data_IF_304245582495
#
_entry.id   IF_304245582495
#
_cell.length_a   1.000
_cell.length_b   1.000
_cell.length_c   1.000
_cell.angle_alpha   90.00
_cell.angle_beta   90.00
_cell.angle_gamma   90.00
#
_symmetry.space_group_name_H-M   'P 1'
#
loop_
_entity.id
_entity.type
_entity.pdbx_description
1 polymer ?
#
# COMPACT_ATOMS: atom_id res chain seq x y z
N UNK A 1 -4.69 -17.98 -49.12
CA UNK A 1 -5.43 -17.50 -47.63
C UNK A 1 -4.52 -17.87 -46.55
N UNK A 2 -3.36 -17.45 -45.86
CA UNK A 2 -2.86 -17.60 -44.62
C UNK A 2 -4.08 -17.61 -43.91
N UNK A 3 -3.86 -19.31 -42.90
CA UNK A 3 -5.22 -18.95 -41.62
C UNK A 3 -4.48 -18.03 -40.68
N UNK A 4 -4.86 -17.50 -40.60
CA UNK A 4 -4.67 -16.06 -38.41
C UNK A 4 -4.94 -17.01 -37.69
N UNK A 5 -3.83 -17.93 -37.35
CA UNK A 5 -3.91 -18.59 -36.12
C UNK A 5 -4.57 -17.61 -35.14
N UNK A 6 -4.94 -17.90 -33.94
CA UNK A 6 -5.43 -16.60 -32.93
C UNK A 6 -3.82 -16.80 -32.34
N UNK A 7 -3.34 -15.22 -32.06
CA UNK A 7 -1.71 -15.04 -31.51
C UNK A 7 -2.19 -15.96 -30.21
N UNK A 8 -1.40 -16.54 -29.52
CA UNK A 8 -1.68 -16.94 -28.56
C UNK A 8 -0.97 -16.04 -26.90
N UNK A 9 -1.86 -15.57 -26.28
CA UNK A 9 -1.15 -14.81 -25.32
C UNK A 9 -0.41 -15.94 -24.04
N UNK A 10 1.06 -14.84 -24.09
CA UNK A 10 2.05 -15.35 -23.18
C UNK A 10 2.53 -14.52 -21.78
N UNK A 11 2.97 -15.29 -21.18
CA UNK A 11 2.83 -14.52 -19.87
C UNK A 11 4.74 -14.62 -20.04
N UNK A 12 4.85 -13.45 -18.95
CA UNK A 12 6.77 -12.68 -19.53
C UNK A 12 7.14 -12.32 -17.86
N UNK A 13 7.94 -12.41 -17.10
CA UNK A 13 8.25 -11.64 -16.27
C UNK A 13 9.67 -10.96 -16.00
N UNK A 14 9.37 -9.51 -16.20
CA UNK A 14 10.57 -8.77 -16.70
C UNK A 14 10.77 -7.46 -15.19
N UNK A 15 12.40 -7.53 -15.08
CA UNK A 15 12.78 -7.07 -13.88
C UNK A 15 12.61 -5.62 -14.65
N UNK A 16 12.95 -4.75 -13.43
CA UNK A 16 12.69 -3.20 -13.61
C UNK A 16 13.72 -2.37 -13.07
N UNK A 17 14.28 -1.44 -13.26
CA UNK A 17 15.47 -1.04 -12.55
C UNK A 17 16.08 0.80 -13.09
N UNK A 18 16.51 0.99 -11.99
CA UNK A 18 16.42 2.85 -12.53
C UNK A 18 17.07 3.07 -11.54
N UNK A 19 18.58 4.18 -11.25
CA UNK A 19 19.27 4.50 -10.35
C UNK A 19 19.60 5.86 -10.99
N UNK A 20 18.99 6.88 -12.03
CA UNK A 20 18.88 8.25 -12.39
C UNK A 20 17.60 8.67 -12.18
N UNK A 21 17.80 9.81 -11.90
CA UNK A 21 16.55 10.94 -11.78
C UNK A 21 15.79 10.77 -10.91
N UNK A 22 14.32 11.05 -11.21
CA UNK A 22 13.28 10.18 -10.64
C UNK A 22 13.34 8.39 -10.71
N UNK A 23 13.25 8.12 -9.95
CA UNK A 23 13.78 6.44 -10.41
C UNK A 23 12.42 5.79 -10.41
N UNK A 24 11.57 6.11 -9.53
CA UNK A 24 10.16 5.72 -9.42
C UNK A 24 9.27 6.59 -10.51
N UNK A 25 9.18 7.79 -11.11
CA UNK A 25 8.65 8.09 -12.02
C UNK A 25 9.28 7.09 -13.31
N UNK A 26 10.27 7.08 -13.56
CA UNK A 26 11.01 6.54 -14.82
C UNK A 26 10.25 4.84 -15.05
N UNK A 27 10.31 4.28 -13.73
CA UNK A 27 9.53 2.56 -14.09
C UNK A 27 8.45 2.60 -13.90
N UNK A 28 7.68 4.12 -13.46
CA UNK A 28 6.10 3.83 -13.98
C UNK A 28 6.48 4.16 -15.43
N UNK A 29 7.05 5.20 -15.63
CA UNK A 29 7.15 5.78 -17.34
C UNK A 29 7.19 4.23 -18.19
N UNK A 30 7.87 3.26 -17.67
CA UNK A 30 8.31 2.53 -18.68
C UNK A 30 6.88 1.07 -18.40
N UNK A 31 6.45 1.36 -17.41
CA UNK A 31 4.98 0.38 -17.34
C UNK A 31 4.17 0.76 -18.09
N UNK A 32 4.08 2.32 -18.36
CA UNK A 32 2.95 2.54 -19.41
C UNK A 32 3.51 2.64 -20.80
N UNK A 33 4.99 2.73 -21.17
CA UNK A 33 5.28 2.41 -22.60
C UNK A 33 5.12 0.87 -22.58
N UNK A 34 5.24 -0.24 -22.03
CA UNK A 34 4.87 -1.58 -22.01
C UNK A 34 3.14 -1.19 -22.30
N UNK A 35 1.96 -1.00 -21.72
CA UNK A 35 1.00 -1.08 -21.99
C UNK A 35 0.54 -0.56 -23.46
N UNK A 36 1.25 0.65 -23.36
CA UNK A 36 1.09 1.19 -25.08
C UNK A 36 1.48 0.42 -26.05
N UNK A 37 2.66 -0.35 -26.12
CA UNK A 37 2.45 -1.07 -27.10
C UNK A 37 2.47 -2.46 -26.99
N UNK A 38 1.15 -2.63 -26.48
CA UNK A 38 0.29 -4.06 -26.08
C UNK A 38 1.12 -5.07 -25.28
N UNK A 39 1.92 -4.67 -24.54
CA UNK A 39 2.53 -6.00 -23.38
C UNK A 39 1.96 -5.18 -22.01
N UNK A 40 0.80 -6.05 -21.60
CA UNK A 40 -0.34 -5.64 -20.85
C UNK A 40 0.79 -5.77 -19.38
N UNK A 41 0.57 -5.26 -18.82
CA UNK A 41 1.76 -4.99 -17.24
C UNK A 41 0.15 -5.52 -16.20
N UNK A 42 0.36 -6.73 -16.14
CA UNK A 42 -1.04 -7.34 -15.17
C UNK A 42 -0.41 -7.29 -13.77
N UNK A 43 0.70 -7.16 -12.85
CA UNK A 43 0.98 -7.46 -12.15
C UNK A 43 2.30 -7.00 -11.45
N UNK A 44 2.48 -6.44 -10.14
CA UNK A 44 3.97 -5.42 -10.01
C UNK A 44 4.70 -6.40 -8.85
N UNK A 45 5.62 -6.52 -8.09
CA UNK A 45 6.44 -6.76 -7.47
C UNK A 45 6.01 -5.04 -6.36
N UNK A 46 6.41 -5.08 -5.40
CA UNK A 46 7.02 -3.94 -4.43
C UNK A 46 8.38 -3.44 -5.31
N UNK A 47 8.22 -2.07 -5.34
CA UNK A 47 9.90 -1.31 -6.10
C UNK A 47 10.50 -1.39 -4.08
N UNK A 48 11.90 -1.98 -4.54
CA UNK A 48 12.92 -2.19 -3.35
C UNK A 48 14.27 -1.30 -4.01
N UNK A 49 14.60 -0.64 -2.77
CA UNK A 49 15.87 0.19 -3.18
C UNK A 49 17.22 -0.82 -2.40
N UNK A 50 18.49 -0.77 -3.15
CA UNK A 50 19.44 -1.15 -3.32
C UNK A 50 20.75 -0.59 -3.35
N UNK A 51 21.64 -0.49 -2.48
CA UNK A 51 22.75 -0.03 -2.63
C UNK A 51 23.60 -0.26 -4.23
N UNK A 52 24.57 0.10 -4.95
CA UNK A 52 24.94 -0.16 -6.31
C UNK A 52 25.58 -1.23 -5.69
N UNK A 53 25.39 -2.34 -6.94
CA UNK A 53 26.66 -3.96 -6.57
C UNK A 53 27.38 -3.54 -7.13
N UNK A 54 27.63 -3.22 -8.61
CA UNK A 54 28.81 -3.01 -9.10
C UNK A 54 29.89 -1.48 -8.84
N UNK A 55 29.48 -0.83 -8.65
CA UNK A 55 30.34 0.81 -8.46
C UNK A 55 29.78 1.22 -7.31
N UNK A 56 30.67 1.84 -6.37
CA UNK A 56 30.15 2.38 -5.00
C UNK A 56 29.73 3.66 -5.50
N UNK A 57 30.50 4.51 -6.07
CA UNK A 57 30.09 5.83 -6.62
C UNK A 57 29.00 6.15 -7.59
N UNK A 58 27.58 5.76 -7.22
CA UNK A 58 26.64 6.01 -7.80
C UNK A 58 25.12 6.20 -6.56
N UNK A 59 24.18 6.80 -7.16
CA UNK A 59 22.97 6.85 -6.58
C UNK A 59 22.16 5.44 -6.21
N UNK A 60 21.79 4.91 -5.17
CA UNK A 60 21.14 3.54 -5.16
C UNK A 60 19.93 3.06 -5.95
N UNK A 61 19.97 1.55 -6.61
CA UNK A 61 18.95 1.79 -7.12
C UNK A 61 17.76 0.92 -6.87
N UNK A 62 16.57 1.31 -7.69
CA UNK A 62 15.25 0.81 -7.31
C UNK A 62 14.82 -0.10 -8.10
N UNK A 63 14.84 -1.48 -7.63
CA UNK A 63 14.14 -2.63 -8.62
C UNK A 63 12.97 -3.27 -8.39
N UNK A 64 12.59 -3.48 -9.50
CA UNK A 64 10.96 -4.72 -9.40
C UNK A 64 10.95 -5.39 -9.80
N UNK A 65 9.87 -6.04 -10.36
CA UNK A 65 9.31 -6.76 -11.28
C UNK A 65 8.08 -6.55 -11.71
N UNK A 66 7.64 -6.87 -12.91
CA UNK A 66 6.22 -7.30 -13.32
C UNK A 66 5.93 -8.48 -14.21
N UNK A 67 4.88 -8.67 -13.95
CA UNK A 67 4.37 -9.94 -14.92
C UNK A 67 3.33 -9.44 -15.54
N UNK A 68 3.95 -9.75 -17.45
CA UNK A 68 3.44 -9.04 -18.24
C UNK A 68 2.25 -9.97 -19.50
N UNK A 69 1.63 -9.66 -20.03
CA UNK A 69 0.74 -10.76 -20.64
C UNK A 69 1.58 -10.23 -22.66
N UNK A 70 1.57 -10.55 -23.11
CA UNK A 70 2.03 -10.37 -24.67
C UNK A 70 1.88 -11.57 -26.41
N UNK A 71 2.09 -10.87 -27.13
CA UNK A 71 1.85 -11.98 -28.48
C UNK A 71 2.96 -11.78 -28.95
N UNK A 72 4.20 -11.43 -28.66
CA UNK A 72 5.38 -11.21 -28.89
C UNK A 72 6.32 -12.27 -28.36
N UNK A 73 6.77 -13.21 -29.71
CA UNK A 73 7.63 -13.62 -29.35
C UNK A 73 9.19 -13.63 -28.53
N UNK A 74 9.98 -14.58 -27.34
CA UNK A 74 10.76 -13.82 -26.68
C UNK A 74 11.88 -12.69 -26.95
N UNK A 75 12.40 -12.46 -28.28
CA UNK A 75 13.66 -12.13 -29.45
C UNK A 75 12.36 -10.76 -29.46
N UNK A 76 11.21 -11.02 -29.73
CA UNK A 76 10.74 -9.51 -30.18
C UNK A 76 10.00 -8.63 -29.26
N UNK A 77 9.99 -9.48 -27.68
CA UNK A 77 9.59 -8.83 -27.00
C UNK A 77 11.00 -8.23 -26.12
N UNK A 78 12.12 -8.81 -26.15
CA UNK A 78 13.50 -7.80 -26.32
C UNK A 78 13.65 -7.16 -26.89
N UNK A 79 13.54 -6.86 -28.20
CA UNK A 79 13.64 -6.07 -28.93
C UNK A 79 12.67 -4.69 -28.91
N UNK A 80 11.65 -4.56 -28.07
CA UNK A 80 10.85 -3.75 -28.05
C UNK A 80 10.57 -3.17 -26.61
N UNK A 81 11.42 -4.25 -25.50
CA UNK A 81 12.28 -3.41 -23.95
C UNK A 81 13.16 -2.43 -24.53
N UNK A 82 14.18 -3.42 -25.87
CA UNK A 82 15.55 -1.95 -25.84
C UNK A 82 14.64 -0.68 -26.16
N UNK A 83 13.90 -0.88 -27.38
CA UNK A 83 13.64 0.10 -27.76
C UNK A 83 12.91 1.64 -26.99
N UNK A 84 12.01 0.89 -25.57
CA UNK A 84 11.59 1.31 -24.71
C UNK A 84 12.64 2.34 -24.07
N UNK A 85 14.08 1.43 -23.33
CA UNK A 85 14.73 2.25 -23.01
C UNK A 85 15.30 3.16 -23.88
N UNK A 86 16.09 2.63 -24.96
CA UNK A 86 16.15 3.98 -26.15
C UNK A 86 15.48 5.46 -25.93
N UNK A 87 14.02 5.12 -26.31
CA UNK A 87 13.42 5.90 -25.95
C UNK A 87 13.51 7.01 -24.61
N UNK A 88 13.29 5.99 -23.70
CA UNK A 88 13.22 7.36 -21.85
C UNK A 88 14.65 7.82 -22.17
N UNK A 89 15.85 7.48 -22.86
CA UNK A 89 17.12 8.19 -23.29
C UNK A 89 18.44 7.28 -22.64
N UNK A 90 18.34 5.97 -22.35
CA UNK A 90 19.42 5.01 -22.53
C UNK A 90 20.50 5.57 -23.28
N UNK A 91 21.94 6.24 -22.72
CA UNK A 91 22.88 5.77 -23.64
C UNK A 91 23.81 5.01 -22.48
N UNK A 92 23.92 4.07 -23.39
CA UNK A 92 25.05 3.40 -23.29
C UNK A 92 26.81 3.73 -23.33
N UNK A 93 27.14 4.51 -22.04
CA UNK A 93 28.39 5.07 -22.09
C UNK A 93 29.26 4.19 -21.07
N UNK A 94 28.72 3.19 -20.50
CA UNK A 94 29.49 2.20 -19.53
C UNK A 94 28.43 1.18 -19.40
N UNK A 95 29.45 -0.24 -19.59
CA UNK A 95 28.49 -1.06 -19.17
C UNK A 95 28.33 -1.76 -17.49
N UNK A 96 27.00 -1.62 -17.61
CA UNK A 96 26.38 -1.77 -16.14
C UNK A 96 26.81 -0.44 -15.23
N UNK A 97 27.20 0.82 -15.83
CA UNK A 97 27.26 2.04 -15.67
C UNK A 97 25.62 3.01 -15.52
N UNK A 98 25.43 3.74 -14.86
CA UNK A 98 24.19 4.48 -14.17
C UNK A 98 23.19 4.77 -15.64
N UNK A 99 22.03 4.49 -15.18
CA UNK A 99 20.74 3.92 -16.09
C UNK A 99 19.71 4.46 -15.75
N UNK A 100 18.59 5.77 -16.28
CA UNK A 100 17.58 6.14 -16.40
C UNK A 100 16.33 4.89 -16.47
N UNK A 101 16.40 3.97 -16.87
CA UNK A 101 16.12 2.63 -17.00
C UNK A 101 16.95 1.42 -17.66
N UNK A 102 16.69 0.11 -16.78
CA UNK A 102 16.90 -1.31 -17.06
C UNK A 102 15.51 -1.83 -17.53
N UNK A 103 15.58 -2.76 -18.40
CA UNK A 103 14.48 -3.61 -18.62
C UNK A 103 14.85 -5.29 -19.33
N UNK A 104 14.89 -6.07 -18.15
CA UNK A 104 15.70 -7.32 -18.52
C UNK A 104 14.41 -8.72 -18.47
N UNK A 105 14.22 -9.72 -19.60
CA UNK A 105 13.20 -10.52 -19.58
C UNK A 105 13.90 -11.61 -18.60
N UNK A 106 13.42 -11.92 -17.07
CA UNK A 106 13.95 -12.68 -16.66
C UNK A 106 13.20 -14.21 -16.59
N UNK A 107 11.84 -14.55 -17.13
CA UNK A 107 11.29 -15.96 -17.34
C UNK A 107 10.03 -15.49 -18.86
N UNK A 108 9.67 -16.54 -19.09
CA UNK A 108 9.23 -16.25 -20.13
C UNK A 108 8.50 -18.00 -20.70
N UNK A 109 6.76 -17.78 -19.91
CA UNK A 109 6.18 -18.77 -19.72
C UNK A 109 7.33 -20.03 -18.82
N UNK A 110 7.36 -21.18 -19.96
CA UNK A 110 8.38 -21.85 -18.79
C UNK A 110 9.28 -22.51 -20.13
N UNK A 111 9.61 -21.79 -20.81
CA UNK A 111 10.47 -21.91 -22.13
C UNK A 111 12.09 -22.14 -21.45
N UNK A 112 13.10 -22.27 -22.24
CA UNK A 112 14.34 -22.33 -21.91
C UNK A 112 14.96 -21.92 -23.49
N UNK A 113 15.47 -20.49 -23.42
CA UNK A 113 15.81 -19.81 -24.43
C UNK A 113 17.76 -19.72 -24.01
N UNK A 114 18.53 -20.35 -24.92
CA UNK A 114 19.55 -19.90 -25.13
C UNK A 114 20.52 -19.34 -26.54
N UNK A 115 20.00 -18.16 -26.91
CA UNK A 115 20.42 -17.23 -27.90
C UNK A 115 21.88 -16.16 -27.11
N UNK A 116 22.44 -15.94 -28.53
CA UNK A 116 23.40 -15.03 -28.01
C UNK A 116 22.79 -13.65 -27.63
N UNK A 117 22.17 -12.93 -28.38
CA UNK A 117 21.15 -11.89 -27.15
C UNK A 117 20.53 -12.55 -26.34
N UNK A 118 19.58 -12.98 -26.18
CA UNK A 118 18.95 -13.61 -24.72
C UNK A 118 18.58 -15.01 -24.12
N UNK A 119 19.05 -15.05 -22.98
CA UNK A 119 18.91 -15.98 -21.96
C UNK A 119 17.89 -16.41 -21.09
N UNK A 120 16.95 -17.59 -21.05
CA UNK A 120 16.22 -17.70 -20.21
C UNK A 120 15.82 -18.80 -19.58
N UNK A 121 15.64 -18.95 -18.32
CA UNK A 121 15.87 -17.75 -17.18
C UNK A 121 17.22 -17.53 -17.30
N UNK A 122 16.54 -16.06 -16.96
CA UNK A 122 17.94 -14.84 -16.96
C UNK A 122 19.13 -15.11 -16.67
N UNK A 123 20.09 -14.97 -17.28
CA UNK A 123 21.85 -15.89 -16.90
C UNK A 123 21.96 -15.42 -14.93
N UNK A 124 21.81 -13.79 -14.72
CA UNK A 124 22.11 -13.34 -13.64
C UNK A 124 21.15 -13.75 -12.75
N UNK A 125 19.91 -14.20 -12.66
CA UNK A 125 18.87 -14.24 -11.71
C UNK A 125 19.53 -14.91 -10.64
N UNK A 126 19.89 -15.98 -10.39
CA UNK A 126 20.09 -16.50 -9.12
C UNK A 126 21.66 -15.70 -8.47
N UNK A 127 22.24 -15.15 -8.86
CA UNK A 127 22.80 -14.20 -8.11
C UNK A 127 22.60 -13.06 -7.39
N UNK A 128 21.05 -12.72 -7.66
CA UNK A 128 21.10 -10.65 -7.17
C UNK A 128 19.42 -11.11 -6.54
N UNK A 129 20.21 -10.53 -5.53
CA UNK A 129 18.76 -10.83 -4.51
C UNK A 129 17.88 -9.47 -4.97
N UNK A 130 18.01 -8.29 -5.12
CA UNK A 130 17.27 -7.40 -5.78
C UNK A 130 16.63 -8.42 -7.27
N UNK A 131 16.81 -8.82 -7.71
CA UNK A 131 16.09 -9.87 -9.14
C UNK A 131 14.79 -10.46 -8.14
N UNK A 132 15.84 -11.54 -7.37
CA UNK A 132 14.96 -12.67 -6.62
C UNK A 132 13.63 -12.14 -5.98
N UNK A 133 14.41 -11.49 -5.09
CA UNK A 133 13.34 -10.51 -4.08
C UNK A 133 11.56 -9.88 -4.61
N UNK A 134 11.73 -9.08 -5.35
CA UNK A 134 10.65 -8.80 -6.69
C UNK A 134 10.23 -10.31 -7.37
N UNK A 135 10.83 -11.09 -7.87
CA UNK A 135 9.93 -12.30 -8.51
C UNK A 135 9.57 -13.13 -7.58
N UNK A 136 10.08 -13.57 -6.09
CA UNK A 136 9.73 -14.11 -5.21
C UNK A 136 8.28 -13.58 -4.82
N UNK A 137 7.81 -12.58 -4.66
CA UNK A 137 6.04 -11.71 -4.57
C UNK A 137 5.26 -12.14 -5.10
N UNK A 138 5.89 -12.14 -6.77
CA UNK A 138 4.95 -12.44 -8.02
C UNK A 138 4.91 -14.09 -8.12
N UNK A 139 5.69 -14.67 -7.89
CA UNK A 139 6.01 -16.44 -8.20
C UNK A 139 6.75 -17.11 -6.99
N UNK A 140 6.35 -17.08 -5.78
CA UNK A 140 7.48 -17.75 -4.76
C UNK A 140 6.96 -19.06 -5.09
N UNK A 141 6.08 -20.25 -5.55
CA UNK A 141 6.16 -21.85 -5.76
C UNK A 141 6.14 -21.92 -6.96
N UNK A 142 6.77 -21.09 -8.01
CA UNK A 142 7.18 -21.24 -9.57
C UNK A 142 8.28 -21.98 -9.43
N UNK A 143 8.68 -23.15 -10.58
CA UNK A 143 9.91 -23.40 -10.58
C UNK A 143 10.38 -22.53 -11.54
N UNK A 144 11.95 -22.40 -11.27
CA UNK A 144 12.39 -21.14 -12.10
C UNK A 144 13.51 -21.77 -13.70
N UNK A 145 14.06 -23.20 -13.02
CA UNK A 145 14.35 -24.24 -14.19
C UNK A 145 13.59 -25.23 -14.37
N UNK A 146 13.43 -25.90 -15.39
CA UNK A 146 12.86 -26.75 -15.82
C UNK A 146 13.86 -27.97 -15.22
N UNK A 147 14.89 -27.88 -15.63
CA UNK A 147 15.83 -28.62 -15.28
C UNK A 147 15.67 -29.47 -13.40
N UNK A 148 15.07 -28.31 -12.65
CA UNK A 148 14.89 -28.43 -10.79
C UNK A 148 13.01 -28.56 -10.70
N UNK A 149 12.61 -29.14 -11.10
CA UNK A 149 11.58 -28.66 -10.67
C UNK A 149 10.93 -29.01 -9.45
N UNK A 150 11.44 -29.10 -8.50
CA UNK A 150 11.27 -29.32 -7.24
C UNK A 150 11.43 -28.18 -6.15
N UNK A 151 12.47 -27.29 -7.12
CA UNK A 151 13.07 -25.88 -6.12
C UNK A 151 11.95 -24.38 -6.83
N UNK A 152 11.76 -24.01 -5.89
CA UNK A 152 10.74 -22.80 -6.38
C UNK A 152 11.67 -21.05 -6.03
N UNK A 153 11.10 -20.70 -6.57
CA UNK A 153 11.59 -19.02 -6.74
C UNK A 153 12.54 -18.63 -5.49
N UNK A 154 11.33 -19.02 -3.77
CA UNK A 154 11.75 -18.87 -3.18
C UNK A 154 12.86 -19.29 -2.14
N UNK A 155 12.78 -20.97 -2.96
CA UNK A 155 14.38 -21.35 -2.33
C UNK A 155 15.53 -20.83 -3.00
N UNK A 156 15.56 -20.77 -3.90
CA UNK A 156 16.25 -19.95 -4.84
C UNK A 156 16.73 -18.32 -3.55
N UNK A 157 15.68 -17.66 -3.11
CA UNK A 157 15.87 -16.45 -2.40
C UNK A 157 16.22 -16.61 -1.09
N UNK A 158 16.22 -17.64 -0.75
CA UNK A 158 16.30 -17.94 0.78
C UNK A 158 17.77 -18.42 1.19
N UNK A 159 18.08 -19.21 0.00
CA UNK A 159 19.63 -19.49 -0.22
C UNK A 159 20.75 -18.63 -0.76
N UNK A 160 20.40 -17.41 -1.04
CA UNK A 160 21.53 -16.24 -1.12
C UNK A 160 21.50 -15.31 0.41
N UNK A 161 22.95 -14.90 0.07
CA UNK A 161 22.95 -14.25 2.00
C UNK A 161 22.22 -13.31 1.91
N UNK A 162 21.72 -12.52 2.75
CA UNK A 162 20.65 -11.39 3.11
C UNK A 162 21.45 -10.14 2.69
N UNK A 163 21.09 -9.22 2.01
CA UNK A 163 21.85 -8.14 1.81
C UNK A 163 22.27 -7.41 3.00
N UNK A 164 23.46 -6.79 3.07
CA UNK A 164 24.00 -5.80 4.03
C UNK A 164 24.13 -4.08 3.51
N UNK A 165 23.36 -3.63 3.96
CA UNK A 165 21.82 -3.41 4.65
C UNK A 165 20.83 -4.16 4.10
N UNK A 166 20.21 -4.63 4.67
CA UNK A 166 19.00 -4.88 4.38
C UNK A 166 18.17 -4.47 3.28
N UNK A 167 17.69 -5.29 2.11
CA UNK A 167 16.70 -4.31 1.29
C UNK A 167 15.86 -3.66 1.89
N UNK A 168 14.88 -2.67 1.49
CA UNK A 168 13.51 -1.47 1.57
C UNK A 168 12.90 -1.71 0.76
N UNK A 169 11.50 -1.58 0.77
CA UNK A 169 10.37 -1.19 -0.09
C UNK A 169 10.37 0.43 -0.06
N UNK A 170 9.91 0.92 -1.10
CA UNK A 170 9.37 2.26 -1.27
C UNK A 170 8.56 2.01 -1.59
N UNK A 171 7.25 2.88 -1.14
CA UNK A 171 5.53 3.18 -1.61
C UNK A 171 6.14 4.85 -1.91
N UNK A 172 6.03 5.57 -2.64
CA UNK A 172 5.97 6.16 -3.18
C UNK A 172 4.57 7.41 -2.78
N UNK A 173 5.05 8.67 -2.20
CA UNK A 173 3.10 9.41 -2.06
C UNK A 173 3.12 10.51 -2.51
N UNK A 174 4.02 11.26 -2.50
CA UNK A 174 3.96 12.33 -3.32
C UNK A 174 5.74 12.79 -4.20
N UNK A 175 5.60 13.03 -5.30
CA UNK A 175 7.11 13.84 -6.00
C UNK A 175 8.27 14.73 -4.87
N UNK A 176 7.44 14.99 -3.84
CA UNK A 176 8.12 16.37 -2.82
C UNK A 176 8.37 15.86 -1.53
N UNK A 177 7.87 14.58 -1.32
CA UNK A 177 7.98 13.85 0.05
C UNK A 177 8.87 12.48 -0.26
N UNK A 178 9.96 12.00 0.41
CA UNK A 178 10.77 10.39 0.65
C UNK A 178 9.41 9.54 0.93
N UNK A 179 9.45 8.36 0.08
CA UNK A 179 8.63 7.19 -0.40
C UNK A 179 8.17 6.42 1.28
N UNK A 180 7.68 5.80 1.20
CA UNK A 180 7.22 5.23 2.99
C UNK A 180 8.31 3.46 2.73
N UNK A 181 9.27 3.85 3.63
CA UNK A 181 9.98 2.69 3.65
C UNK A 181 10.33 1.44 4.77
N UNK A 182 8.57 0.96 4.51
CA UNK A 182 8.28 -0.11 5.28
C UNK A 182 9.09 -1.00 5.73
N UNK A 183 10.07 -1.47 5.82
CA UNK A 183 11.01 -2.25 5.94
C UNK A 183 12.19 -2.09 6.32
N UNK A 184 12.70 -0.84 6.37
CA UNK A 184 13.89 0.15 7.16
C UNK A 184 13.78 0.01 8.22
N UNK A 185 14.69 -0.48 9.12
CA UNK A 185 14.91 -0.24 10.84
C UNK A 185 14.65 0.90 11.57
N UNK A 186 15.36 2.01 11.13
CA UNK A 186 15.23 3.21 11.09
C UNK A 186 14.10 4.27 10.47
N UNK A 187 13.11 3.48 10.03
CA UNK A 187 11.90 4.05 9.60
C UNK A 187 11.43 5.33 10.41
N UNK A 188 10.52 6.20 10.45
CA UNK A 188 9.74 6.98 11.24
C UNK A 188 8.05 6.61 11.09
N UNK A 189 7.69 6.40 11.99
CA UNK A 189 6.31 6.63 12.04
C UNK A 189 5.38 8.03 11.12
N UNK A 190 4.72 7.50 10.48
CA UNK A 190 3.88 9.12 10.04
C UNK A 190 2.80 8.71 10.76
N UNK A 191 2.39 10.47 11.48
CA UNK A 191 0.77 10.83 12.00
C UNK A 191 0.06 11.44 10.61
N UNK A 192 -0.67 10.98 10.77
CA UNK A 192 -2.03 10.88 9.66
C UNK A 192 -2.95 12.05 10.66
N UNK A 193 -2.92 13.40 10.50
CA UNK A 193 -4.56 14.03 11.41
C UNK A 193 -5.37 13.66 10.67
N UNK A 194 -6.66 13.46 11.15
CA UNK A 194 -7.86 13.52 10.99
C UNK A 194 -8.82 14.85 10.89
N UNK A 195 -9.14 15.31 9.66
CA UNK A 195 -10.15 16.26 9.52
C UNK A 195 -11.17 15.85 8.79
N UNK A 196 -12.10 16.35 9.86
CA UNK A 196 -13.66 15.80 9.43
C UNK A 196 -14.14 17.26 9.23
N UNK A 197 -14.73 16.80 7.56
CA UNK A 197 -15.47 18.28 7.21
C UNK A 197 -17.45 17.85 7.94
N UNK A 198 -17.65 18.70 8.69
CA UNK A 198 -18.72 19.19 9.01
C UNK A 198 -19.63 20.24 8.90
N UNK A 199 -20.53 20.06 8.86
CA UNK A 199 -21.55 21.49 8.27
C UNK A 199 -21.44 22.37 9.32
N UNK A 200 -21.11 22.59 10.55
CA UNK A 200 -21.08 23.05 11.56
C UNK A 200 -19.10 23.62 11.87
N UNK A 201 -18.14 22.85 11.34
CA UNK A 201 -17.06 22.72 11.95
C UNK A 201 -16.18 23.99 11.54
N UNK A 202 -16.26 24.86 11.02
CA UNK A 202 -15.33 25.96 10.26
C UNK A 202 -15.99 27.17 9.85
N UNK A 203 -16.79 27.65 10.41
CA UNK A 203 -17.85 29.04 10.23
C UNK A 203 -16.79 30.22 10.14
N UNK A 204 -16.31 30.79 9.38
CA UNK A 204 -15.88 32.01 9.05
C UNK A 204 -16.76 33.18 9.48
N UNK A 205 -18.37 33.30 10.56
CA UNK A 205 -18.98 33.85 10.94
C UNK A 205 -20.05 33.08 11.66
N UNK A 206 -19.58 33.21 13.29
CA UNK A 206 -20.42 33.04 14.53
C UNK A 206 -19.81 33.16 15.51
N UNK A 207 -20.29 34.48 16.75
CA UNK A 207 -19.78 34.75 17.91
C UNK A 207 -19.98 33.60 19.27
N UNK A 208 -18.63 32.94 18.99
CA UNK A 208 -17.96 32.18 19.94
C UNK A 208 -16.52 31.32 19.33
N UNK A 209 -15.64 31.95 19.32
CA UNK A 209 -14.33 32.14 18.82
C UNK A 209 -13.78 30.54 18.21
N UNK A 210 -14.41 30.10 17.20
CA UNK A 210 -14.17 29.06 16.59
C UNK A 210 -12.82 29.22 15.85
N UNK A 211 -12.22 27.98 15.95
CA UNK A 211 -10.74 28.60 15.45
C UNK A 211 -10.82 27.84 13.94
N UNK A 212 -10.21 29.02 13.45
CA UNK A 212 -10.34 28.27 11.63
C UNK A 212 -9.48 27.13 11.20
N UNK A 213 -10.17 26.84 10.00
CA UNK A 213 -9.85 25.28 9.33
C UNK A 213 -8.28 26.07 9.26
N UNK A 214 -7.52 26.51 8.87
CA UNK A 214 -6.22 27.10 8.54
C UNK A 214 -5.42 27.08 9.86
N UNK A 215 -6.17 27.50 11.09
CA UNK A 215 -5.47 27.21 12.40
C UNK A 215 -5.37 25.95 12.90
N UNK A 216 -6.43 25.16 12.66
CA UNK A 216 -6.81 23.78 13.08
C UNK A 216 -5.63 23.02 12.24
N UNK A 217 -5.60 23.04 10.63
CA UNK A 217 -4.37 22.83 9.70
C UNK A 217 -3.22 23.11 10.55
N UNK A 218 -2.48 24.71 11.12
CA UNK A 218 -1.40 24.75 11.16
C UNK A 218 -1.26 24.15 12.44
N UNK A 219 -2.16 23.54 13.50
CA UNK A 219 -2.14 23.38 14.83
C UNK A 219 -1.47 21.47 14.62
N UNK A 220 -2.51 21.18 13.86
CA UNK A 220 -1.46 19.94 13.21
C UNK A 220 -0.58 19.63 12.56
N UNK A 221 0.47 20.64 11.85
CA UNK A 221 1.46 20.59 10.88
C UNK A 221 2.54 20.99 12.83
N UNK A 222 2.41 22.29 13.29
CA UNK A 222 3.10 22.66 14.52
C UNK A 222 3.36 21.26 15.45
N UNK A 223 2.09 20.33 15.76
CA UNK A 223 2.23 19.14 16.39
C UNK A 223 2.46 17.64 16.00
N UNK A 224 3.45 18.24 14.34
CA UNK A 224 3.75 17.28 13.95
C UNK A 224 3.15 15.81 12.90
N UNK A 225 2.07 16.39 12.79
CA UNK A 225 1.06 15.78 11.47
C UNK A 225 2.58 15.81 10.06
N UNK A 226 2.56 14.46 9.85
CA UNK A 226 3.10 14.53 8.43
C UNK A 226 1.86 14.24 7.18
N UNK A 227 1.18 13.92 7.47
CA UNK A 227 0.12 13.44 6.60
C UNK A 227 -1.49 14.43 7.37
N UNK A 228 -2.65 14.82 6.54
CA UNK A 228 -3.83 14.96 6.84
C UNK A 228 -4.70 14.61 6.27
N UNK A 229 -5.79 13.77 6.64
CA UNK A 229 -6.98 12.80 6.21
C UNK A 229 -8.23 13.63 6.35
N UNK A 230 -8.23 13.88 4.96
CA UNK A 230 -9.58 15.03 4.74
C UNK A 230 -11.23 14.22 4.08
N UNK A 231 -11.81 14.15 5.40
CA UNK A 231 -13.12 13.36 5.28
C UNK A 231 -14.23 13.99 4.93
N UNK A 232 -15.30 14.29 4.28
CA UNK A 232 -16.30 14.53 3.84
C UNK A 232 -17.84 13.98 3.93
N UNK A 233 -17.58 12.77 4.16
CA UNK A 233 -18.71 11.49 4.40
C UNK A 233 -18.25 10.85 5.85
N UNK A 234 -18.98 10.76 7.11
CA UNK A 234 -19.06 9.91 7.83
C UNK A 234 -18.75 8.54 7.82
N UNK A 235 -17.81 7.89 7.93
CA UNK A 235 -18.09 6.29 7.98
C UNK A 235 -18.43 5.74 9.38
N UNK A 236 -18.61 6.33 10.66
CA UNK A 236 -18.95 5.76 11.95
C UNK A 236 -20.42 4.64 11.55
N UNK A 237 -20.88 3.95 12.11
CA UNK A 237 -21.97 3.39 11.72
C UNK A 237 -23.46 4.14 12.48
N UNK A 238 -24.44 3.92 11.56
CA UNK A 238 -25.33 4.27 11.77
C UNK A 238 -25.40 5.92 11.17
N UNK A 239 -24.52 6.49 10.95
CA UNK A 239 -24.17 8.05 10.25
C UNK A 239 -25.01 8.05 9.04
N UNK A 240 -26.04 8.91 8.92
CA UNK A 240 -26.53 9.49 7.27
C UNK A 240 -25.61 9.43 6.21
N UNK A 241 -25.91 9.23 4.76
CA UNK A 241 -25.18 9.55 3.88
C UNK A 241 -25.43 10.88 3.31
N UNK A 242 -24.47 11.70 3.03
CA UNK A 242 -24.73 12.91 2.53
C UNK A 242 -24.45 12.80 0.72
N UNK A 243 -25.04 13.78 0.32
CA UNK A 243 -25.29 14.04 -1.30
C UNK A 243 -23.82 13.83 -2.04
N UNK A 244 -23.53 13.31 -3.12
CA UNK A 244 -22.00 13.66 -3.55
C UNK A 244 -21.36 14.86 -3.46
N UNK A 245 -22.86 15.92 -4.42
CA UNK A 245 -22.22 17.23 -4.40
C UNK A 245 -22.30 18.27 -2.71
N UNK A 246 -22.56 17.51 -1.88
CA UNK A 246 -22.42 17.76 -0.67
C UNK A 246 -21.19 17.65 0.09
N UNK A 247 -20.64 16.21 -0.51
CA UNK A 247 -19.30 15.89 0.11
C UNK A 247 -18.07 16.06 -0.27
N UNK A 248 -18.27 16.66 -1.46
CA UNK A 248 -17.47 17.13 -2.59
C UNK A 248 -17.32 18.65 -2.09
N UNK A 249 -18.20 19.68 -1.97
CA UNK A 249 -18.51 21.18 -1.56
C UNK A 249 -17.37 20.83 -0.16
N UNK A 250 -17.46 20.01 0.51
CA UNK A 250 -16.48 19.68 1.82
C UNK A 250 -14.92 19.65 1.51
N UNK A 251 -15.17 18.42 0.59
CA UNK A 251 -13.33 17.77 1.06
C UNK A 251 -12.73 18.86 -0.29
N UNK A 252 -13.28 19.56 -1.28
CA UNK A 252 -12.63 20.13 -2.69
C UNK A 252 -11.43 21.61 -1.68
N UNK A 253 -12.45 22.16 -0.95
CA UNK A 253 -12.05 23.55 -0.79
C UNK A 253 -11.17 23.45 0.32
N UNK A 254 -11.37 22.47 1.11
CA UNK A 254 -10.39 22.12 2.30
C UNK A 254 -9.18 21.80 1.56
N UNK A 255 -8.78 20.84 0.84
CA UNK A 255 -7.46 19.85 0.05
C UNK A 255 -7.26 21.60 -0.75
N UNK A 256 -8.09 21.90 -0.97
CA UNK A 256 -7.17 23.39 -1.39
C UNK A 256 -6.83 24.36 -0.96
N UNK A 257 -7.18 24.77 0.31
CA UNK A 257 -7.04 25.50 1.53
C UNK A 257 -5.56 24.95 2.03
N UNK A 258 -5.33 23.74 2.47
CA UNK A 258 -4.05 22.91 2.88
C UNK A 258 -2.84 23.54 1.89
N UNK A 259 -3.40 22.98 0.72
CA UNK A 259 -2.18 23.60 -0.28
C UNK A 259 -2.12 24.75 -0.69
N UNK A 260 -2.83 25.58 -0.31
CA UNK A 260 -2.69 27.38 -0.39
C UNK A 260 -1.71 27.94 0.93
N UNK A 261 -1.45 26.98 2.22
CA UNK A 261 -0.89 27.43 2.99
C UNK A 261 0.73 27.12 2.97
N UNK A 262 1.36 27.89 2.74
CA UNK A 262 2.85 27.50 2.89
C UNK A 262 3.86 26.80 3.78
N UNK A 263 3.07 26.77 5.05
CA UNK A 263 3.38 25.66 6.25
C UNK A 263 3.09 24.44 5.83
N UNK A 264 2.37 23.63 4.52
CA UNK A 264 1.94 22.79 4.30
C UNK A 264 2.21 22.38 3.10
N UNK A 265 3.56 22.78 2.89
CA UNK A 265 4.09 22.04 1.23
C UNK A 265 4.48 20.83 1.32
N UNK A 266 5.32 20.27 2.81
CA UNK A 266 5.54 19.00 2.88
C UNK A 266 4.75 18.17 3.48
N UNK A 267 3.47 18.41 3.57
CA UNK A 267 2.11 17.44 4.14
C UNK A 267 1.67 17.36 3.10
N UNK A 268 1.64 15.55 3.56
CA UNK A 268 0.78 14.68 2.87
C UNK A 268 -0.72 14.86 2.65
N UNK A 269 -1.81 14.90 1.41
CA UNK A 269 -3.10 14.86 1.59
C UNK A 269 -3.53 13.86 0.99
N UNK A 270 -4.34 13.16 2.11
CA UNK A 270 -5.07 11.87 1.94
C UNK A 270 -6.67 12.80 2.04
N UNK A 271 -7.68 11.47 1.30
CA UNK A 271 -8.72 12.12 0.88
C UNK A 271 -9.41 10.48 1.59
N UNK A 272 -10.48 10.67 2.66
CA UNK A 272 -11.17 9.81 3.11
C UNK A 272 -12.26 9.50 2.46
N UNK A 273 -12.89 8.55 1.51
CA UNK A 273 -13.64 8.33 0.31
C UNK A 273 -14.05 7.06 -0.29
N UNK A 274 -15.10 6.84 -0.65
CA UNK A 274 -15.24 5.74 -0.69
C UNK A 274 -15.91 5.76 -2.36
N UNK A 275 -16.14 6.94 -2.85
CA UNK A 275 -16.62 7.58 -3.70
C UNK A 275 -15.35 7.48 -5.13
N UNK A 276 -15.62 7.11 -5.98
CA UNK A 276 -14.93 7.52 -6.99
C UNK A 276 -14.75 8.80 -8.02
N UNK A 277 -15.99 9.57 -7.93
CA UNK A 277 -15.65 10.55 -8.15
C UNK A 277 -15.29 11.74 -7.40
N UNK A 278 -15.51 11.35 -6.28
CA UNK A 278 -14.72 12.17 -4.78
C UNK A 278 -13.37 12.13 -5.06
N UNK A 279 -12.79 11.03 -4.95
CA UNK A 279 -11.48 10.62 -5.51
C UNK A 279 -10.63 11.32 -6.35
N UNK A 280 -11.04 11.11 -7.50
CA UNK A 280 -11.05 12.21 -8.64
C UNK A 280 -10.86 13.49 -8.50
N UNK A 281 -11.99 14.06 -7.78
CA UNK A 281 -11.92 15.65 -7.77
C UNK A 281 -10.83 15.57 -6.38
N UNK A 282 -10.78 14.92 -5.67
CA UNK A 282 -9.84 15.22 -4.57
C UNK A 282 -8.52 15.17 -5.08
N UNK A 283 -8.01 14.22 -5.46
CA UNK A 283 -6.83 13.87 -6.61
C UNK A 283 -6.39 15.79 -7.29
N UNK A 284 -7.42 15.79 -8.43
CA UNK A 284 -7.31 17.37 -9.47
C UNK A 284 -7.34 18.54 -8.13
N UNK A 285 -7.89 18.59 -7.41
CA UNK A 285 -7.47 19.58 -6.05
C UNK A 285 -6.18 19.93 -5.16
N UNK A 286 -5.34 17.97 -5.56
CA UNK A 286 -3.69 18.40 -5.19
C UNK A 286 -3.65 17.26 -3.54
N UNK A 287 -4.75 16.54 -3.89
CA UNK A 287 -4.53 15.24 -2.57
C UNK A 287 -3.70 14.17 -3.19
N UNK A 288 -2.71 13.57 -2.71
CA UNK A 288 -1.64 12.45 -2.85
C UNK A 288 -2.13 11.16 -2.81
N UNK A 289 -3.03 10.58 -1.55
CA UNK A 289 -3.06 9.29 -0.89
C UNK A 289 -4.29 9.61 -1.07
N UNK A 290 -5.67 8.39 -1.93
CA UNK A 290 -6.85 8.28 -1.64
C UNK A 290 -7.21 6.69 -0.61
N UNK A 291 -7.94 7.15 0.74
CA UNK A 291 -7.78 6.54 1.81
C UNK A 291 -9.56 5.81 1.46
N UNK A 292 -9.65 5.08 1.23
CA UNK A 292 -10.83 3.97 0.97
C UNK A 292 -11.34 2.70 1.99
N UNK A 293 -11.94 2.99 3.15
CA UNK A 293 -12.60 2.28 4.17
C UNK A 293 -13.05 0.94 3.59
N UNK A 294 -13.22 0.98 2.08
CA UNK A 294 -13.81 0.08 1.58
C UNK A 294 -13.10 -0.72 0.50
N UNK A 295 -11.95 -0.55 0.70
CA UNK A 295 -10.74 -0.85 -0.33
C UNK A 295 -11.26 -1.16 -1.62
N UNK A 296 -12.57 -0.38 -2.40
CA UNK A 296 -13.05 -0.31 -3.63
C UNK A 296 -14.17 -1.42 -3.76
N UNK A 297 -14.87 -1.63 -2.30
CA UNK A 297 -15.66 -2.64 -2.31
C UNK A 297 -17.82 -1.93 -2.67
N UNK A 298 -17.49 -0.18 -2.38
CA UNK A 298 -18.36 0.21 -2.56
C UNK A 298 -19.18 0.83 -3.35
N UNK A 299 -17.96 1.12 -4.42
CA UNK A 299 -18.23 1.84 -5.36
C UNK A 299 -17.50 0.96 -6.51
N UNK A 300 -17.72 0.81 -7.65
CA UNK A 300 -17.96 -0.37 -8.71
C UNK A 300 -16.65 0.94 -9.50
N UNK A 301 -16.73 1.85 -9.49
CA UNK A 301 -15.74 2.92 -10.72
C UNK A 301 -14.10 3.10 -9.59
N UNK A 302 -14.09 2.89 -8.49
CA UNK A 302 -13.28 3.50 -7.28
C UNK A 302 -11.66 2.83 -7.85
N UNK A 303 -11.90 1.25 -8.03
CA UNK A 303 -10.30 1.05 -8.71
C UNK A 303 -10.09 0.91 -9.53
N UNK A 304 -10.46 0.89 -10.77
CA UNK A 304 -10.44 1.88 -12.01
C UNK A 304 -9.99 3.08 -12.28
N UNK A 305 -10.72 3.91 -10.97
CA UNK A 305 -10.27 5.08 -10.88
C UNK A 305 -9.13 5.49 -10.19
N UNK A 306 -8.77 4.79 -9.10
CA UNK A 306 -7.58 4.69 -8.24
C UNK A 306 -6.42 4.30 -9.36
N UNK A 307 -6.69 3.20 -10.34
CA UNK A 307 -5.44 2.57 -11.39
C UNK A 307 -5.19 3.89 -12.58
N UNK A 308 -5.98 4.76 -12.51
CA UNK A 308 -5.68 5.76 -13.72
C UNK A 308 -5.07 6.81 -13.28
N UNK A 309 -5.80 7.16 -12.01
CA UNK A 309 -5.03 8.38 -10.71
C UNK A 309 -3.77 8.06 -10.44
N UNK A 310 -3.19 6.84 -10.36
CA UNK A 310 -1.73 6.29 -10.07
C UNK A 310 -1.35 6.86 -8.83
N UNK A 311 -2.06 7.71 -8.04
CA UNK A 311 -2.01 7.92 -6.50
C UNK A 311 -1.73 6.89 -5.84
N UNK A 312 -1.07 7.00 -4.40
CA UNK A 312 -0.75 6.05 -3.10
C UNK A 312 -2.66 5.97 -2.74
N UNK A 313 -2.24 4.66 -2.31
CA UNK A 313 -4.19 3.82 -2.14
C UNK A 313 -3.75 3.59 -0.84
N UNK A 314 -4.85 3.44 0.72
CA UNK A 314 -4.92 3.11 1.70
C UNK A 314 -6.48 2.21 1.20
N UNK A 315 -6.08 0.66 1.37
CA UNK A 315 -7.11 -0.46 1.40
C UNK A 315 -7.07 -1.01 2.57
N UNK A 316 -8.52 -0.54 3.03
CA UNK A 316 -8.76 -0.86 4.44
C UNK A 316 -9.83 -2.46 4.09
N UNK A 317 -9.29 -2.96 5.67
CA UNK A 317 -10.98 -4.33 5.61
C UNK A 317 -11.62 -3.90 6.27
N UNK A 318 -12.84 -3.84 5.55
CA UNK A 318 -14.11 -3.93 6.07
C UNK A 318 -15.05 -5.04 5.30
N UNK A 319 -16.22 -5.60 6.19
CA UNK A 319 -17.12 -6.21 6.12
C UNK A 319 -18.51 -5.17 5.60
N UNK A 320 -19.74 -5.60 4.74
CA UNK A 320 -21.12 -4.28 4.62
C UNK A 320 -20.15 -3.12 4.19
N UNK A 321 -21.24 -2.31 4.90
CA UNK A 321 -21.00 -0.91 4.74
C UNK A 321 -21.04 -0.14 6.52
N UNK A 322 -21.21 0.91 5.85
CA UNK A 322 -21.21 1.44 7.67
C UNK A 322 -22.55 1.36 8.43
N UNK A 323 -23.45 1.11 7.47
CA UNK A 323 -25.49 0.71 8.05
C UNK A 323 -25.08 -0.55 8.45
N UNK A 324 -24.60 -1.65 7.65
CA UNK A 324 -24.70 -3.27 8.08
C UNK A 324 -23.49 -3.61 8.61
N UNK A 325 -22.13 -3.23 8.65
CA UNK A 325 -21.10 -3.83 9.42
C UNK A 325 -21.55 -4.16 10.95
N UNK A 326 -21.67 -3.67 11.11
CA UNK A 326 -21.59 -4.00 12.80
C UNK A 326 -22.73 -5.76 13.11
N UNK A 327 -23.37 -6.13 12.13
CA UNK A 327 -23.59 -7.60 12.17
C UNK A 327 -23.05 -8.72 11.37
N UNK A 328 -21.84 -8.07 10.62
CA UNK A 328 -20.68 -8.84 10.25
C UNK A 328 -19.27 -9.14 10.72
N UNK A 329 -19.59 -9.66 11.88
CA UNK A 329 -18.33 -9.61 12.37
C UNK A 329 -17.96 -10.93 12.85
N UNK A 330 -18.50 -11.79 12.26
CA UNK A 330 -18.10 -12.99 12.97
C UNK A 330 -16.78 -13.89 11.45
N UNK A 331 -15.98 -14.03 12.60
CA UNK A 331 -14.31 -14.04 10.98
C UNK A 331 -14.34 -15.77 11.55
N UNK A 332 -14.99 -16.58 11.95
CA UNK A 332 -14.71 -18.27 11.57
C UNK A 332 -15.81 -19.18 13.01
N UNK A 333 -16.62 -18.70 13.41
CA UNK A 333 -17.01 -19.52 13.97
C UNK A 333 -18.34 -20.41 13.02
N UNK A 334 -17.82 -21.52 13.05
CA UNK A 334 -18.89 -22.32 12.25
C UNK A 334 -20.03 -22.16 12.72
N UNK A 335 -20.92 -22.36 12.46
CA UNK A 335 -22.43 -22.30 12.56
C UNK A 335 -22.46 -24.17 13.10
N UNK A 336 -21.94 -24.20 14.07
CA UNK A 336 -22.70 -25.75 14.42
C UNK A 336 -23.24 -25.58 16.10
N UNK A 337 -24.56 -25.85 15.77
CA UNK A 337 -25.18 -26.09 17.45
C UNK A 337 -24.79 -27.13 17.76
N UNK A 338 -23.91 -27.84 18.98
CA UNK A 338 -25.06 -28.72 19.72
C UNK A 338 -23.99 -28.73 21.15
N UNK A 339 -25.25 -28.81 22.42
CA UNK A 339 -24.82 -29.22 23.66
C UNK A 339 -23.76 -30.25 23.98
N UNK A 340 -23.39 -29.98 25.20
CA UNK A 340 -22.74 -31.12 26.08
C UNK A 340 -22.09 -32.33 25.65
N UNK A 341 -20.88 -32.18 25.99
CA UNK A 341 -19.97 -33.14 26.93
C UNK A 341 -18.28 -32.69 27.04
N UNK A 342 -18.27 -33.27 28.40
CA UNK A 342 -16.60 -32.92 28.99
C UNK A 342 -15.38 -32.82 28.03
N UNK A 343 -14.16 -32.14 28.44
CA UNK A 343 -12.76 -32.15 28.68
C UNK A 343 -12.66 -31.95 27.68
N UNK A 344 -12.40 -31.04 26.69
CA UNK A 344 -11.76 -30.34 25.50
C UNK A 344 -12.12 -29.75 25.33
N UNK A 345 -10.68 -28.36 25.33
CA UNK A 345 -10.49 -27.27 25.26
C UNK A 345 -10.65 -26.93 23.90
N UNK A 346 -11.90 -26.13 23.90
CA UNK A 346 -11.96 -25.78 22.12
C UNK A 346 -11.10 -24.48 21.67
N UNK A 347 -10.53 -24.63 20.49
CA UNK A 347 -9.79 -23.84 19.96
C UNK A 347 -10.40 -21.99 20.46
N UNK A 348 -9.27 -21.15 20.90
CA UNK A 348 -9.79 -20.01 21.36
C UNK A 348 -10.34 -19.01 19.84
N UNK A 349 -11.89 -18.49 19.93
CA UNK A 349 -12.27 -18.49 18.92
C UNK A 349 -11.82 -16.80 18.02
N UNK A 350 -10.39 -16.57 18.84
CA UNK A 350 -9.87 -15.14 18.65
C UNK A 350 -8.68 -15.64 17.52
N UNK A 351 -8.72 -16.86 17.31
CA UNK A 351 -7.41 -17.48 16.37
C UNK A 351 -7.70 -17.63 14.19
N UNK A 352 -9.04 -17.11 14.37
CA UNK A 352 -9.64 -17.11 13.20
C UNK A 352 -9.41 -15.65 12.56
N UNK A 353 -9.42 -14.56 13.27
CA UNK A 353 -9.71 -13.37 13.34
C UNK A 353 -8.80 -12.74 11.71
N UNK A 354 -7.15 -12.80 12.30
CA UNK A 354 -6.19 -12.81 11.77
C UNK A 354 -6.34 -13.28 10.29
N UNK A 355 -6.02 -14.54 9.94
CA UNK A 355 -6.05 -15.54 9.05
C UNK A 355 -7.28 -14.92 8.15
N UNK A 356 -8.48 -14.56 8.54
CA UNK A 356 -9.61 -14.22 7.74
C UNK A 356 -9.52 -12.49 7.22
N UNK A 357 -9.05 -11.71 7.92
CA UNK A 357 -8.78 -10.67 7.45
C UNK A 357 -7.79 -10.60 6.81
N UNK A 358 -6.20 -11.24 6.87
CA UNK A 358 -5.14 -11.42 5.72
C UNK A 358 -5.70 -11.64 4.44
N UNK A 359 -6.56 -13.27 4.51
CA UNK A 359 -7.21 -13.69 3.23
C UNK A 359 -8.43 -12.63 2.31
N UNK A 360 -8.95 -11.94 3.29
CA UNK A 360 -10.06 -11.29 2.61
C UNK A 360 -9.14 -10.27 2.27
N UNK A 361 -8.40 -9.10 2.55
CA UNK A 361 -7.15 -8.53 2.41
C UNK A 361 -6.60 -8.83 1.29
N UNK A 362 -5.91 -10.34 0.94
CA UNK A 362 -5.12 -10.34 -0.31
C UNK A 362 -6.33 -10.63 -1.63
N UNK A 363 -7.36 -10.70 -1.47
CA UNK A 363 -8.57 -11.00 -2.55
C UNK A 363 -8.81 -9.01 -2.86
N UNK A 364 -8.81 -8.17 -1.52
CA UNK A 364 -8.93 -7.02 -2.02
C UNK A 364 -7.40 -6.51 -2.55
N UNK A 365 -6.54 -7.10 -2.78
CA UNK A 365 -5.08 -6.81 -3.23
C UNK A 365 -4.81 -6.67 -4.67
N UNK A 366 -5.60 -8.58 -4.82
CA UNK A 366 -5.69 -8.75 -6.05
C UNK A 366 -6.59 -8.41 -6.79
N UNK A 367 -7.66 -7.63 -6.38
CA UNK A 367 -8.84 -7.05 -7.17
C UNK A 367 -8.09 -5.74 -7.74
N UNK A 368 -7.25 -4.62 -7.01
CA UNK A 368 -6.74 -3.66 -7.01
C UNK A 368 -5.39 -3.60 -8.28
N UNK A 369 -4.65 -4.87 -8.24
CA UNK A 369 -3.67 -5.19 -9.10
C UNK A 369 -4.20 -5.54 -10.62
N UNK A 370 -5.23 -5.66 -10.34
CA UNK A 370 -6.21 -6.58 -11.63
C UNK A 370 -7.19 -5.25 -12.44
N UNK A 371 -6.98 -4.31 -11.20
CA UNK A 371 -7.83 -3.00 -12.18
C UNK A 371 -6.36 -2.34 -13.11
N UNK A 372 -5.02 -2.47 -12.50
CA UNK A 372 -4.04 -1.81 -12.86
C UNK A 372 -3.37 -0.92 -11.71
N UNK A 373 -3.83 -0.87 -10.40
CA UNK A 373 -2.95 -0.90 -9.13
C UNK A 373 -1.80 -1.33 -9.02
N UNK A 374 -0.47 0.20 -9.20
CA UNK A 374 0.89 -0.81 -9.49
C UNK A 374 0.66 -1.45 -7.38
N UNK A 375 1.71 -2.52 -7.40
CA UNK A 375 1.67 -2.95 -5.74
C UNK A 375 2.33 -1.82 -4.94
N UNK A 376 3.38 -1.28 -5.48
CA UNK A 376 4.23 -0.23 -4.85
C UNK A 376 3.28 1.02 -4.42
N UNK A 377 2.00 0.86 -4.61
CA UNK A 377 0.84 2.35 -4.37
C UNK A 377 0.16 1.99 -3.47
N UNK A 378 0.19 1.01 -3.05
CA UNK A 378 -0.90 0.10 -1.81
C UNK A 378 -0.22 0.32 -0.56
N UNK A 379 -1.02 1.01 0.42
CA UNK A 379 -1.32 1.06 1.75
C UNK A 379 -1.95 -0.19 2.28
N UNK A 380 -2.20 -0.83 3.45
CA UNK A 380 -2.86 -1.79 4.08
C UNK A 380 -3.70 -1.32 5.76
N UNK A 381 -4.55 -1.42 5.73
CA UNK A 381 -5.19 -1.10 7.45
C UNK A 381 -6.14 -1.86 7.48
N UNK A 382 -5.64 -3.09 9.09
CA UNK A 382 -7.38 -3.73 9.31
C UNK A 382 -8.16 -3.46 9.62
N UNK A 383 -8.60 -2.24 9.62
CA UNK A 383 -9.82 -1.62 9.81
C UNK A 383 -10.52 -1.47 11.42
N UNK A 384 -9.67 -1.48 12.11
CA UNK A 384 -10.21 -1.30 13.84
C UNK A 384 -11.62 -0.61 13.61
N UNK A 385 -12.57 -1.40 14.17
CA UNK A 385 -14.02 -0.95 15.04
C UNK A 385 -15.06 -0.74 13.63
N UNK A 386 -14.08 -1.76 12.50
CA UNK A 386 -14.99 -1.75 11.22
C UNK A 386 -15.27 -3.32 10.69
N UNK A 387 -16.93 -3.63 11.18
CA UNK A 387 -16.63 -4.97 11.27
C UNK A 387 -16.37 -5.79 12.38
N UNK A 388 -15.91 -5.59 12.93
CA UNK A 388 -15.02 -5.72 14.83
C UNK A 388 -15.46 -5.46 15.76
N UNK A 389 -15.61 -6.52 16.90
CA UNK A 389 -16.39 -6.92 17.92
C UNK A 389 -14.76 -6.33 18.91
N UNK A 390 -15.18 -5.38 20.47
CA UNK A 390 -13.90 -5.52 21.02
C UNK A 390 -13.03 -6.28 21.39
N UNK A 391 -13.04 -7.42 21.78
CA UNK A 391 -12.37 -8.40 21.66
C UNK A 391 -11.35 -8.75 19.86
N UNK A 392 -11.75 -8.67 19.45
CA UNK A 392 -11.25 -8.77 17.99
C UNK A 392 -10.39 -7.63 17.45
N UNK A 393 -10.85 -6.36 17.85
CA UNK A 393 -9.98 -5.02 17.67
C UNK A 393 -8.26 -5.48 18.51
N UNK A 394 -8.33 -6.52 20.18
CA UNK A 394 -7.23 -6.14 20.81
C UNK A 394 -6.48 -7.11 20.15
N UNK A 395 -7.44 -8.23 19.74
CA UNK A 395 -6.63 -9.17 19.04
C UNK A 395 -5.66 -9.14 17.76
N UNK A 396 -6.45 -8.01 16.89
CA UNK A 396 -5.74 -7.76 15.78
C UNK A 396 -4.47 -6.49 16.10
N UNK A 397 -4.63 -5.97 17.04
CA UNK A 397 -3.36 -5.26 17.24
C UNK A 397 -2.21 -5.71 18.36
N UNK A 398 -3.02 -7.45 19.31
CA UNK A 398 -2.09 -7.97 19.76
C UNK A 398 -0.82 -8.68 18.24
N UNK A 399 -1.32 -9.36 17.42
CA UNK A 399 -0.81 -9.70 16.42
C UNK A 399 -1.00 -9.74 15.03
N UNK A 400 -0.82 -7.75 15.65
CA UNK A 400 -0.63 -7.20 14.23
C UNK A 400 0.51 -7.50 13.03
N UNK A 401 1.74 -7.79 13.62
CA UNK A 401 3.15 -8.48 13.36
C UNK A 401 2.61 -9.47 12.57
N UNK A 402 1.86 -10.28 13.02
CA UNK A 402 1.67 -12.07 12.30
C UNK A 402 0.61 -11.42 11.19
N UNK A 403 -0.54 -10.49 11.37
CA UNK A 403 -1.26 -10.04 9.76
C UNK A 403 -0.37 -9.49 9.14
N UNK A 404 1.02 -8.64 9.34
CA UNK A 404 1.85 -8.05 8.39
C UNK A 404 2.83 -8.92 7.66
N UNK A 405 3.33 -9.92 8.53
CA UNK A 405 4.22 -11.00 8.07
C UNK A 405 3.27 -11.90 7.37
N UNK A 406 1.91 -11.99 6.79
CA UNK A 406 1.30 -12.90 6.39
C UNK A 406 1.67 -13.33 5.03
N UNK A 407 1.65 -14.39 4.27
CA UNK A 407 2.03 -14.54 3.04
C UNK A 407 1.22 -13.70 1.77
N UNK A 408 1.95 -12.98 1.02
CA UNK A 408 1.59 -12.20 -0.04
C UNK A 408 1.00 -10.48 1.04
N UNK A 409 1.35 -10.37 1.88
CA UNK A 409 1.16 -8.82 2.55
C UNK A 409 2.21 -9.25 3.27
N UNK A 410 3.30 -9.44 3.46
CA UNK A 410 4.53 -8.96 3.47
C UNK A 410 4.74 -7.98 2.71
N UNK A 411 5.67 -6.72 3.24
CA UNK A 411 6.30 -5.68 2.46
C UNK A 411 5.68 -4.59 1.79
N UNK A 412 4.15 -4.60 2.32
CA UNK A 412 3.24 -3.71 1.83
C UNK A 412 3.48 -2.77 3.46
N UNK A 413 3.35 -1.62 3.27
CA UNK A 413 3.14 -0.70 4.54
C UNK A 413 1.71 -0.84 5.11
N UNK A 414 1.41 -0.29 6.21
CA UNK A 414 0.35 -0.35 7.05
C UNK A 414 -0.28 0.77 7.76
N UNK A 415 -1.25 0.88 7.22
CA UNK A 415 -2.00 2.10 8.70
C UNK A 415 -3.05 1.70 9.21
N UNK A 416 -2.34 2.37 10.29
CA UNK A 416 -3.62 1.47 11.72
C UNK A 416 -4.78 2.90 12.68
N UNK A 417 -5.79 3.14 12.20
CA UNK A 417 -6.64 3.69 13.36
C UNK A 417 -7.57 3.51 14.12
N UNK A 418 -6.54 3.80 15.33
CA UNK A 418 -7.47 3.33 16.69
C UNK A 418 -8.14 4.87 17.07
N UNK A 419 -7.38 6.07 17.15
CA UNK A 419 -7.91 6.72 17.56
C UNK A 419 -9.85 7.12 18.09
N UNK A 420 -9.84 6.91 19.72
CA UNK A 420 -10.88 7.45 19.89
C UNK A 420 -12.10 6.22 19.99
N UNK A 421 -11.72 5.06 19.30
CA UNK A 421 -12.43 4.12 19.13
C UNK A 421 -13.50 3.76 20.64
N UNK A 422 -14.31 2.92 19.88
CA UNK A 422 -15.77 2.45 21.09
C UNK A 422 -15.12 1.21 22.20
N UNK A 423 -14.35 0.70 21.46
CA UNK A 423 -13.70 -0.48 22.41
C UNK A 423 -12.70 -0.15 23.28
N UNK A 424 -12.05 0.66 23.20
CA UNK A 424 -10.69 1.60 23.58
C UNK A 424 -11.56 2.53 25.34
N UNK A 425 -12.98 2.54 25.02
CA UNK A 425 -14.08 3.89 26.11
C UNK A 425 -14.99 2.72 27.16
N UNK A 426 -14.63 1.27 26.23
CA UNK A 426 -15.49 -0.18 27.25
C UNK A 426 -14.22 -1.10 27.72
N UNK A 427 -12.81 -0.43 27.40
CA UNK A 427 -11.72 -1.47 28.33
C UNK A 427 -11.33 -0.01 29.94
N UNK A 428 -11.17 1.37 29.25
CA UNK A 428 -10.75 2.20 30.05
C UNK A 428 -12.46 2.59 31.10
N UNK A 429 -13.16 2.53 30.85
CA UNK A 429 -14.59 2.83 31.39
C UNK A 429 -14.34 4.83 31.03
N UNK A 430 -13.77 5.35 29.82
CA UNK A 430 -13.75 6.51 29.36
C UNK A 430 -14.90 6.84 28.40
N UNK A 431 -16.30 6.98 28.93
CA UNK A 431 -17.50 7.31 27.99
C UNK A 431 -17.38 8.07 26.83
N UNK A 432 -16.47 9.20 27.35
CA UNK A 432 -16.66 10.11 25.93
C UNK A 432 -15.41 10.36 25.20
N UNK A 433 -15.59 10.03 23.38
CA UNK A 433 -14.29 10.01 22.73
C UNK A 433 -12.91 10.63 22.93
N UNK A 434 -13.23 11.88 23.39
CA UNK A 434 -12.38 12.98 23.45
C UNK A 434 -11.71 12.57 24.51
N UNK A 435 -12.00 11.98 25.36
CA UNK A 435 -11.36 11.87 26.65
C UNK A 435 -10.66 10.52 26.65
N UNK A 436 -10.67 9.56 25.60
CA UNK A 436 -9.82 8.33 25.41
C UNK A 436 -8.32 8.61 25.27
N UNK A 437 -7.71 9.88 25.15
CA UNK A 437 -6.13 10.00 24.93
C UNK A 437 -5.71 9.11 25.48
N UNK A 438 -5.21 8.31 26.76
CA UNK A 438 -4.62 7.53 26.97
C UNK A 438 -4.75 6.21 26.44
N UNK A 439 -5.92 5.89 26.44
CA UNK A 439 -6.28 4.67 25.88
C UNK A 439 -5.86 4.36 23.88
N UNK A 440 -6.08 5.97 23.64
CA UNK A 440 -5.91 5.51 22.54
C UNK A 440 -4.28 5.49 22.21
N UNK A 441 -3.10 6.40 23.48
CA UNK A 441 -2.01 6.35 23.55
C UNK A 441 -1.55 4.88 23.29
N UNK A 442 -2.03 3.76 24.35
CA UNK A 442 -1.72 2.65 24.30
C UNK A 442 -1.73 1.72 23.60
N UNK A 443 -2.97 2.31 22.60
CA UNK A 443 -3.32 1.40 20.99
C UNK A 443 -2.46 2.07 19.74
N UNK A 444 -1.78 3.10 19.75
CA UNK A 444 -1.14 3.79 19.33
C UNK A 444 0.35 3.31 19.03
N UNK A 445 1.11 3.08 20.42
CA UNK A 445 2.14 1.91 20.82
C UNK A 445 2.15 0.82 19.81
N UNK A 446 1.07 0.63 20.52
CA UNK A 446 1.05 -1.56 19.86
C UNK A 446 1.05 -1.67 18.62
N UNK A 447 0.40 -0.42 17.93
CA UNK A 447 0.22 0.17 16.45
C UNK A 447 2.29 0.13 15.74
N UNK A 448 2.69 0.58 16.65
CA UNK A 448 3.52 1.03 16.12
C UNK A 448 4.84 0.01 16.25
N UNK A 449 4.45 -0.75 18.14
CA UNK A 449 5.17 -1.84 17.58
C UNK A 449 5.34 -3.26 16.84
N UNK A 450 3.79 -3.28 16.68
CA UNK A 450 3.16 -4.02 15.51
C UNK A 450 3.80 -4.07 14.15
N UNK A 451 4.31 -2.62 13.82
CA UNK A 451 4.91 -1.78 12.85
C UNK A 451 4.42 -1.31 11.64
N UNK A 452 2.86 -0.39 12.10
CA UNK A 452 2.27 -0.09 11.45
C UNK A 452 3.54 1.37 10.99
N UNK A 453 2.63 1.43 9.80
CA UNK A 453 3.97 2.96 9.15
C UNK A 453 3.42 4.06 9.37
N UNK A 454 2.23 3.97 9.29
CA UNK A 454 1.13 5.42 9.54
C UNK A 454 -0.02 4.96 10.94
N UNK A 455 -0.09 6.18 12.23
CA UNK A 455 -1.55 6.19 12.72
C UNK A 455 -2.03 6.78 12.39
N UNK A 456 -3.41 6.85 12.46
CA UNK A 456 -4.21 7.55 11.76
C UNK A 456 -5.19 8.34 13.49
N UNK A 457 -5.07 9.56 13.55
CA UNK A 457 -5.32 10.07 15.27
C UNK A 457 -5.84 11.65 14.92
N UNK A 458 -6.84 11.43 16.01
CA UNK A 458 -7.46 12.57 16.39
C UNK A 458 -6.32 13.99 16.92
N UNK A 459 -5.78 13.02 18.20
CA UNK A 459 -5.07 14.01 19.18
C UNK A 459 -3.68 13.78 18.93
N UNK A 460 -3.26 14.65 17.77
CA UNK A 460 -2.24 15.02 16.86
C UNK A 460 -0.80 15.17 18.07
N UNK A 461 -1.19 16.55 19.03
CA UNK A 461 -0.15 16.68 20.06
C UNK A 461 0.48 15.44 20.46
N UNK A 462 -0.51 15.13 21.02
CA UNK A 462 -0.88 13.43 22.64
C UNK A 462 -0.13 12.55 21.22
N UNK A 463 -0.56 12.35 20.65
CA UNK A 463 -0.36 11.33 19.79
C UNK A 463 0.96 11.04 19.08
N UNK A 464 1.95 12.18 18.88
CA UNK A 464 2.59 12.46 17.50
C UNK A 464 3.93 12.67 18.84
N UNK A 465 3.81 12.54 20.44
CA UNK A 465 4.49 12.20 21.44
C UNK A 465 5.03 10.63 21.75
N UNK A 466 3.61 10.17 22.02
CA UNK A 466 3.39 8.49 21.86
C UNK A 466 4.33 8.20 21.10
N UNK A 467 4.24 8.14 19.36
CA UNK A 467 4.80 8.03 18.03
C UNK A 467 6.23 8.14 18.36
N UNK A 468 6.59 9.55 18.72
CA UNK A 468 8.20 9.63 18.77
C UNK A 468 9.11 8.80 20.13
N UNK A 469 8.39 8.41 21.04
CA UNK A 469 8.63 7.78 21.95
C UNK A 469 8.98 6.26 21.46
N UNK A 470 7.05 5.40 20.60
CA UNK A 470 6.98 3.91 19.89
C UNK A 470 8.41 4.20 19.07
N UNK A 471 8.99 4.83 18.30
CA UNK A 471 9.84 4.80 17.36
C UNK A 471 10.84 4.89 18.39
N UNK A 472 11.68 5.41 19.25
CA UNK A 472 12.78 5.61 19.60
C UNK A 472 13.09 3.81 20.38
N UNK A 473 12.09 3.32 20.83
CA UNK A 473 11.97 1.99 21.06
C UNK A 473 12.43 1.29 20.44
N UNK A 474 11.65 0.88 19.45
CA UNK A 474 11.79 -0.12 18.18
C UNK A 474 12.35 0.17 17.05
N UNK A 475 12.79 1.29 16.80
CA UNK A 475 12.79 1.69 15.34
C UNK A 475 14.36 2.13 15.55
N UNK A 476 15.70 1.54 15.90
CA UNK A 476 16.73 2.56 15.65
C UNK A 476 17.64 1.58 15.07
#
# INVERSE_FOLDING_TARGET
>A
MATDKPQRTRTAYIALGSNLGDRIAEIERACRELDARGIRVKRTSSLWETEPMYYADQDRFVNGACEVETTLEPLELLDQLQEIEALMGRKKLIDKGPRNIDLDVLLYDDEVVNHERLTIPHAGILEREFVLRPLAELIPTKALFPKNPWKFTQDYLNELPPSDPPLTTLTPSSSTQPPLQALRPSRKTHVMAILNMTPDSFSDGGSHAATSLADTIRSFISSGATMIDVGGQSTAPQRPEVAVEEELGRVVPAIRLIRSLPEAQDILISVDTYRASVAEAAVQAGADIINDVSAGAMDPDMLSTMARLQKTVCLMHMRGTPATMSSLNNYGASSASSSDEEGKVAPKDDDAVVPTIAKELLERVAAAEAAGIRRWRIILDPGLGFAKVGAQNLTILRHLRDLREWPGLQNLPWLVGSSRKSFIGKVTGVTRPAERIWGTAATVAAAVEGGADVVRVHDVKEMGQVVRMSDAIWRY
#
